data_IF_105861976107
#
_entry.id   IF_105861976107
#
_cell.length_a   1.000
_cell.length_b   1.000
_cell.length_c   1.000
_cell.angle_alpha   90.00
_cell.angle_beta   90.00
_cell.angle_gamma   90.00
#
_symmetry.space_group_name_H-M   'P 1'
#
loop_
_entity.id
_entity.type
_entity.pdbx_description
1 polymer ?
#
# COMPACT_ATOMS: atom_id res chain seq x y z
N UNK A 1 -19.89 -0.54 24.12
CA UNK A 1 -19.00 -1.65 24.68
C UNK A 1 -17.97 -1.80 23.38
N UNK A 2 -16.39 -0.78 23.96
CA UNK A 2 -15.63 -0.66 22.76
C UNK A 2 -14.51 -2.17 23.38
N UNK A 3 -14.61 -3.40 22.17
CA UNK A 3 -13.91 -3.95 22.48
C UNK A 3 -12.13 -3.65 22.33
N UNK A 4 -11.58 -3.53 23.73
CA UNK A 4 -10.06 -3.37 23.78
C UNK A 4 -8.98 -4.05 22.96
N UNK A 5 -8.64 -3.70 21.87
CA UNK A 5 -8.40 -4.58 20.99
C UNK A 5 -6.62 -5.13 21.49
N UNK A 6 -6.32 -4.79 22.77
CA UNK A 6 -4.97 -5.25 23.65
C UNK A 6 -5.07 -6.49 23.70
N UNK A 7 -5.41 -7.01 22.71
CA UNK A 7 -5.30 -8.99 23.63
C UNK A 7 -5.23 -10.38 22.58
N UNK A 8 -5.07 -9.67 21.24
CA UNK A 8 -4.87 -10.23 20.44
C UNK A 8 -3.04 -10.65 20.07
N UNK A 9 -2.86 -12.13 20.39
CA UNK A 9 -1.86 -12.12 20.32
C UNK A 9 -0.71 -11.94 18.22
N UNK A 10 0.27 -10.73 18.27
CA UNK A 10 0.88 -9.94 17.25
C UNK A 10 0.54 -10.98 16.19
N UNK A 11 0.84 -12.58 15.94
CA UNK A 11 0.93 -12.99 15.04
C UNK A 11 -0.71 -13.70 14.86
N UNK A 12 -1.89 -13.59 15.24
CA UNK A 12 -3.19 -13.98 15.30
C UNK A 12 -3.49 -13.05 14.54
N UNK A 13 -3.40 -11.69 15.15
CA UNK A 13 -3.76 -10.86 14.66
C UNK A 13 -3.17 -10.19 13.20
N UNK A 14 -1.61 -10.83 13.10
CA UNK A 14 -1.06 -10.91 11.72
C UNK A 14 -1.78 -11.85 10.83
N UNK A 15 -1.90 -12.61 10.88
CA UNK A 15 -2.11 -13.74 10.06
C UNK A 15 -3.57 -13.64 9.57
N UNK A 16 -4.37 -13.19 11.22
CA UNK A 16 -5.97 -12.58 10.32
C UNK A 16 -5.85 -11.60 9.21
N UNK A 17 -5.04 -10.43 9.65
CA UNK A 17 -5.12 -9.39 8.95
C UNK A 17 -4.80 -9.40 7.49
N UNK A 18 -3.26 -10.30 7.61
CA UNK A 18 -2.88 -10.55 6.05
C UNK A 18 -3.74 -11.34 5.50
N UNK A 19 -4.70 -12.43 5.74
CA UNK A 19 -5.83 -13.24 5.41
C UNK A 19 -6.68 -12.06 4.96
N UNK A 20 -7.69 -10.96 5.69
CA UNK A 20 -8.26 -10.33 5.52
C UNK A 20 -8.12 -9.66 4.35
N UNK A 21 -7.28 -8.86 4.05
CA UNK A 21 -6.37 -8.65 3.11
C UNK A 21 -6.11 -9.18 2.11
N UNK A 22 -5.77 -10.41 2.13
CA UNK A 22 -5.80 -11.48 0.93
C UNK A 22 -7.25 -11.73 0.47
N UNK A 23 -7.98 -11.32 0.88
CA UNK A 23 -9.77 -11.39 0.76
C UNK A 23 -9.89 -10.70 0.11
N UNK A 24 -9.26 -9.68 0.61
CA UNK A 24 -10.25 -8.20 0.04
C UNK A 24 -8.72 -7.91 -1.60
N UNK A 25 -7.56 -8.00 -1.24
CA UNK A 25 -7.26 -8.24 -2.50
C UNK A 25 -7.34 -9.19 -3.51
N UNK A 26 -7.07 -10.47 -3.03
CA UNK A 26 -6.98 -11.75 -3.90
C UNK A 26 -7.90 -12.75 -3.99
N UNK A 27 -9.05 -12.91 -4.02
CA UNK A 27 -10.02 -13.26 -5.00
C UNK A 27 -10.92 -13.17 -5.88
N UNK A 28 -9.98 -12.77 -7.09
CA UNK A 28 -10.68 -13.24 -8.24
C UNK A 28 -10.14 -14.04 -8.79
N UNK A 29 -10.61 -15.28 -10.08
CA UNK A 29 -10.73 -15.77 -10.60
C UNK A 29 -9.91 -15.40 -11.95
N UNK A 30 -9.30 -13.79 -12.03
CA UNK A 30 -8.53 -13.48 -13.02
C UNK A 30 -7.10 -12.70 -12.67
N UNK A 31 -6.59 -12.93 -11.27
CA UNK A 31 -5.21 -13.08 -11.08
C UNK A 31 -4.58 -11.75 -10.97
N UNK A 32 -6.07 -10.90 -10.46
CA UNK A 32 -5.25 -9.16 -9.57
C UNK A 32 -6.13 -9.29 -7.97
N UNK A 33 -4.67 -8.55 -7.53
CA UNK A 33 -4.33 -8.20 -6.06
C UNK A 33 -2.96 -8.33 -5.91
N UNK A 34 -2.49 -7.53 -4.75
CA UNK A 34 -0.97 -7.22 -4.69
C UNK A 34 -0.27 -8.58 -4.65
N UNK A 35 0.64 -9.48 -5.55
CA UNK A 35 1.36 -10.47 -5.65
C UNK A 35 2.11 -10.45 -4.63
N UNK A 36 1.63 -11.77 -3.63
CA UNK A 36 2.87 -12.36 -2.58
C UNK A 36 2.71 -11.04 -1.27
N UNK A 37 1.32 -10.78 -1.14
CA UNK A 37 1.06 -10.65 0.38
C UNK A 37 1.90 -11.36 1.14
N UNK A 38 1.30 -12.34 1.57
CA UNK A 38 1.82 -13.50 2.27
C UNK A 38 3.33 -13.76 2.16
N UNK A 39 4.45 -13.70 1.10
CA UNK A 39 5.60 -13.98 1.03
C UNK A 39 6.47 -12.43 1.55
N UNK A 40 6.10 -11.25 1.64
CA UNK A 40 6.82 -10.30 1.73
C UNK A 40 6.19 -10.60 3.44
N UNK A 41 4.75 -10.78 3.79
CA UNK A 41 4.58 -10.86 5.68
C UNK A 41 5.27 -11.44 6.19
N UNK A 42 6.16 -12.66 5.24
CA UNK A 42 6.83 -13.65 6.76
C UNK A 42 8.33 -13.06 6.65
N UNK A 43 8.88 -12.15 6.13
CA UNK A 43 10.32 -11.15 6.27
C UNK A 43 9.83 -9.82 7.15
N UNK A 44 8.76 -9.23 6.90
CA UNK A 44 7.74 -8.24 7.69
C UNK A 44 7.07 -8.71 8.91
N UNK A 45 7.04 -9.56 9.04
CA UNK A 45 6.45 -10.05 9.91
C UNK A 45 7.13 -10.14 11.70
N UNK A 46 8.27 -10.01 11.62
CA UNK A 46 8.75 -9.89 13.28
C UNK A 46 9.03 -8.63 13.58
N UNK A 47 8.80 -7.62 12.24
CA UNK A 47 9.20 -5.81 12.55
C UNK A 47 7.71 -5.28 13.13
N UNK A 48 6.64 -5.99 12.64
CA UNK A 48 5.47 -5.71 13.13
C UNK A 48 4.69 -6.58 14.39
N UNK A 49 5.70 -7.62 14.70
CA UNK A 49 5.24 -7.82 15.63
C UNK A 49 5.90 -7.24 16.94
N UNK A 50 7.03 -6.43 16.79
CA UNK A 50 7.57 -5.24 17.35
C UNK A 50 7.50 -4.58 18.02
N UNK A 51 6.03 -4.07 16.78
CA UNK A 51 5.86 -2.70 16.75
C UNK A 51 6.55 -1.63 16.03
N UNK A 52 7.64 -2.18 15.26
CA UNK A 52 8.44 -1.09 14.17
C UNK A 52 8.05 -1.22 13.04
N UNK A 53 6.99 -1.77 12.57
CA UNK A 53 6.45 -1.05 11.40
C UNK A 53 4.51 -1.34 11.33
N UNK A 54 4.35 -0.42 11.30
CA UNK A 54 3.19 0.26 11.80
C UNK A 54 1.90 0.03 10.79
N UNK A 55 1.06 -0.63 10.39
CA UNK A 55 0.19 -0.78 9.40
C UNK A 55 -1.20 -0.58 10.05
N UNK A 56 -1.72 0.22 9.02
CA UNK A 56 -2.95 0.89 9.32
C UNK A 56 -3.98 1.39 8.41
N UNK A 57 -5.55 0.67 8.34
CA UNK A 57 -6.22 0.55 7.33
C UNK A 57 -7.12 1.99 7.32
N UNK A 58 -6.83 2.69 6.13
CA UNK A 58 -7.45 3.81 5.90
C UNK A 58 -8.88 3.77 5.21
N UNK A 59 -9.38 4.71 4.92
CA UNK A 59 -10.57 5.21 4.11
C UNK A 59 -9.84 6.28 3.37
N UNK A 60 -9.75 6.31 2.09
CA UNK A 60 -9.54 7.05 1.09
C UNK A 60 -10.98 7.55 -0.02
N UNK A 61 -11.12 8.60 0.26
CA UNK A 61 -12.64 9.43 -0.27
C UNK A 61 -12.53 9.07 -1.88
N UNK A 62 -13.33 8.19 -2.58
CA UNK A 62 -13.66 8.39 -3.79
C UNK A 62 -13.70 10.01 -4.51
N UNK A 63 -13.09 10.06 -5.98
CA UNK A 63 -13.16 11.49 -6.56
C UNK A 63 -14.48 11.59 -6.73
N UNK A 64 -14.78 13.12 -6.83
CA UNK A 64 -16.05 13.62 -6.95
C UNK A 64 -16.28 12.98 -8.79
N UNK A 65 -17.72 12.75 -8.90
CA UNK A 65 -17.50 11.98 -10.63
C UNK A 65 -17.42 13.27 -11.95
N UNK A 66 -17.28 14.62 -11.47
CA UNK A 66 -16.85 15.48 -12.28
C UNK A 66 -15.18 15.64 -12.66
N UNK A 67 -14.42 15.13 -11.79
CA UNK A 67 -13.26 14.22 -11.65
C UNK A 67 -12.87 13.23 -12.20
N UNK A 68 -13.75 12.66 -11.76
CA UNK A 68 -13.79 10.82 -12.89
C UNK A 68 -13.72 10.62 -14.33
N UNK A 69 -14.86 11.71 -14.72
CA UNK A 69 -15.11 11.80 -16.11
C UNK A 69 -14.00 12.40 -16.73
N UNK A 70 -12.95 13.47 -16.04
CA UNK A 70 -11.95 13.99 -16.66
C UNK A 70 -10.81 12.71 -16.51
N UNK A 71 -10.82 12.15 -15.55
CA UNK A 71 -9.85 11.08 -15.59
C UNK A 71 -10.06 9.89 -16.74
N UNK A 72 -11.09 9.69 -17.24
CA UNK A 72 -11.50 8.81 -17.80
C UNK A 72 -11.29 9.24 -19.20
N UNK A 73 -11.16 10.51 -19.36
CA UNK A 73 -10.56 11.19 -21.00
C UNK A 73 -9.05 11.01 -21.27
N UNK A 74 -8.23 11.03 -20.05
CA UNK A 74 -7.20 10.69 -20.31
C UNK A 74 -6.94 9.21 -20.47
N UNK A 75 -7.03 7.80 -20.24
CA UNK A 75 -6.86 6.79 -20.20
C UNK A 75 -6.54 6.58 -21.46
N UNK A 76 -5.10 6.19 -21.55
CA UNK A 76 -4.14 5.95 -22.62
C UNK A 76 -4.68 4.24 -22.67
N UNK A 77 -3.79 3.49 -24.05
CA UNK A 77 -3.81 2.46 -24.04
C UNK A 77 -3.24 1.64 -23.05
N UNK A 78 -2.08 2.27 -22.55
CA UNK A 78 -0.98 1.95 -21.18
C UNK A 78 -1.62 1.53 -19.83
N UNK A 79 -2.63 2.11 -19.66
CA UNK A 79 -3.19 2.45 -18.09
C UNK A 79 -4.86 2.63 -18.57
N UNK A 80 -5.33 1.15 -17.01
CA UNK A 80 -6.92 1.01 -16.93
C UNK A 80 -7.30 2.35 -16.41
N UNK A 81 -8.15 2.96 -17.04
CA UNK A 81 -9.48 4.08 -16.24
C UNK A 81 -9.37 3.88 -14.77
N UNK A 82 -9.49 2.67 -14.41
CA UNK A 82 -9.79 2.23 -12.91
C UNK A 82 -8.07 3.04 -12.31
N UNK A 83 -6.65 2.47 -12.71
CA UNK A 83 -5.49 2.79 -12.12
C UNK A 83 -5.59 4.51 -11.86
N UNK A 84 -5.95 5.09 -12.81
CA UNK A 84 -5.85 6.38 -13.15
C UNK A 84 -6.90 6.76 -11.90
N UNK A 85 -7.81 6.67 -11.80
CA UNK A 85 -8.78 6.78 -10.65
C UNK A 85 -8.26 6.32 -9.44
N UNK A 86 -7.53 5.26 -9.05
CA UNK A 86 -6.69 5.49 -7.62
C UNK A 86 -5.24 5.79 -7.33
N UNK A 87 -5.10 6.30 -8.26
CA UNK A 87 -3.90 6.85 -7.98
C UNK A 87 -4.24 8.79 -8.05
N UNK A 88 -5.28 8.74 -8.38
CA UNK A 88 -5.80 10.87 -8.49
C UNK A 88 -6.34 10.65 -7.34
N UNK A 89 -6.86 9.29 -6.57
CA UNK A 89 -7.76 9.76 -5.31
C UNK A 89 -6.34 9.84 -4.20
N UNK A 90 -5.49 8.83 -4.46
CA UNK A 90 -4.28 8.43 -3.46
C UNK A 90 -3.58 10.08 -3.37
N UNK A 91 -3.39 10.89 -4.71
CA UNK A 91 -2.83 11.66 -4.69
C UNK A 91 -3.64 13.08 -3.57
N UNK A 92 -5.15 12.81 -3.79
CA UNK A 92 -5.50 13.86 -2.94
C UNK A 92 -5.98 14.01 -2.01
N UNK A 93 -5.84 12.46 -1.51
CA UNK A 93 -5.86 12.14 0.01
C UNK A 93 -4.54 12.05 0.67
N UNK A 94 -3.20 12.00 -0.01
CA UNK A 94 -2.59 12.61 0.87
C UNK A 94 -1.96 14.14 0.57
N UNK A 95 -2.29 14.74 -0.09
CA UNK A 95 -2.71 16.62 -0.27
C UNK A 95 -3.43 16.42 1.35
N UNK A 96 -4.44 16.14 1.01
CA UNK A 96 -5.57 16.58 2.27
C UNK A 96 -4.72 16.16 3.42
N UNK A 97 -4.14 14.76 3.93
CA UNK A 97 -3.33 14.60 4.88
C UNK A 97 -2.27 14.71 4.98
N UNK A 98 -1.60 16.33 4.57
CA UNK A 98 -0.26 16.86 4.93
C UNK A 98 0.53 16.91 4.00
N UNK A 99 0.51 15.87 3.03
CA UNK A 99 1.42 16.18 1.76
C UNK A 99 1.23 16.73 0.99
N UNK A 100 1.17 17.87 0.90
CA UNK A 100 0.70 18.91 0.12
C UNK A 100 1.48 19.20 -1.10
N UNK A 101 2.81 18.71 -1.11
CA UNK A 101 3.58 18.51 -2.85
C UNK A 101 3.69 16.93 -3.36
N UNK A 102 2.43 16.63 -2.82
CA UNK A 102 2.21 14.88 -3.29
C UNK A 102 1.76 15.25 -5.31
N UNK A 103 2.40 14.39 -6.03
CA UNK A 103 2.84 14.38 -6.86
C UNK A 103 2.21 13.00 -7.72
N UNK A 104 2.29 12.82 -8.83
CA UNK A 104 1.95 11.45 -9.38
C UNK A 104 2.87 11.29 -10.94
N UNK A 105 3.16 9.64 -10.66
CA UNK A 105 3.96 9.36 -11.90
C UNK A 105 5.49 9.38 -11.29
N UNK A 106 5.80 9.81 -10.47
CA UNK A 106 7.79 10.11 -10.04
C UNK A 106 8.23 8.77 -9.91
N UNK A 107 9.19 8.72 -10.89
CA UNK A 107 10.29 7.79 -11.02
C UNK A 107 10.95 8.14 -9.45
N UNK A 108 11.46 6.66 -8.95
CA UNK A 108 11.52 6.56 -8.03
C UNK A 108 12.42 5.04 -7.48
N UNK A 109 12.12 4.65 -6.39
CA UNK A 109 12.94 3.28 -5.81
C UNK A 109 12.89 2.10 -6.78
N UNK A 110 13.67 2.11 -7.10
CA UNK A 110 13.09 0.71 -8.48
C UNK A 110 12.07 0.50 -9.85
N UNK A 111 12.05 2.03 -9.84
CA UNK A 111 10.86 2.13 -10.56
C UNK A 111 10.13 3.06 -10.83
N UNK A 112 8.86 3.26 -10.82
CA UNK A 112 8.29 4.55 -10.95
C UNK A 112 6.78 4.25 -9.76
N UNK A 113 6.95 5.55 -9.06
CA UNK A 113 5.62 5.73 -7.88
C UNK A 113 4.01 6.49 -8.51
N UNK A 114 3.22 5.31 -8.39
CA UNK A 114 2.14 6.42 -8.29
C UNK A 114 1.61 7.59 -7.91
N UNK A 115 2.00 7.78 -6.75
CA UNK A 115 1.99 9.10 -6.20
C UNK A 115 3.43 9.34 -5.26
N UNK A 116 3.93 10.29 -5.08
CA UNK A 116 5.15 10.56 -4.33
C UNK A 116 4.92 11.84 -3.37
N UNK A 117 4.92 12.67 -2.28
CA UNK A 117 5.37 13.46 -1.45
C UNK A 117 7.12 13.44 -0.88
N UNK A 118 7.71 14.19 -1.46
CA UNK A 118 9.03 14.49 -0.94
C UNK A 118 9.25 14.84 0.38
N UNK A 119 8.17 16.18 1.03
CA UNK A 119 8.36 16.88 1.96
C UNK A 119 7.83 15.90 3.35
N UNK A 120 6.53 15.02 2.94
CA UNK A 120 6.48 14.38 3.73
C UNK A 120 7.14 12.81 3.81
N UNK A 121 7.75 12.08 3.01
CA UNK A 121 8.55 11.13 3.18
C UNK A 121 7.33 10.10 2.52
N UNK A 122 6.12 9.96 1.68
CA UNK A 122 5.17 9.51 1.57
C UNK A 122 5.33 9.06 0.26
N UNK A 123 5.02 7.85 0.06
CA UNK A 123 5.19 7.25 -0.92
C UNK A 123 3.60 6.30 -1.45
N UNK A 124 2.34 6.92 -2.48
CA UNK A 124 1.68 5.44 -2.15
C UNK A 124 1.97 4.79 -3.83
N UNK A 125 1.49 3.53 -4.04
CA UNK A 125 1.51 3.07 -4.69
C UNK A 125 -0.16 2.72 -4.96
N UNK A 126 -0.38 1.99 -5.99
CA UNK A 126 -1.81 1.71 -6.40
C UNK A 126 -1.85 0.39 -7.18
N UNK A 127 -3.22 -0.08 -7.23
CA UNK A 127 -4.10 -0.85 -8.34
C UNK A 127 -3.50 -2.09 -7.80
N UNK A 128 -2.75 -3.46 -8.58
CA UNK A 128 -1.67 -4.27 -8.36
C UNK A 128 -0.52 -4.72 -7.98
N UNK A 129 -0.13 -3.16 -7.42
CA UNK A 129 1.25 -3.32 -6.76
C UNK A 129 1.78 -4.19 -6.04
N UNK A 130 3.47 -5.02 -6.15
CA UNK A 130 3.51 -5.64 -5.41
C UNK A 130 3.95 -5.17 -3.97
N UNK A 131 3.96 -5.90 -2.72
CA UNK A 131 4.61 -5.28 -1.51
C UNK A 131 6.17 -5.35 -1.37
N UNK A 132 6.78 -6.18 -2.58
CA UNK A 132 8.26 -6.36 -2.57
C UNK A 132 8.87 -4.81 -2.82
N UNK A 133 7.96 -3.64 -3.58
CA UNK A 133 8.30 -2.02 -3.14
C UNK A 133 8.15 -1.43 -1.96
N UNK A 134 7.64 -2.23 -0.84
CA UNK A 134 7.27 -2.13 0.46
C UNK A 134 8.76 -2.29 0.87
N UNK A 135 9.29 -3.49 0.74
CA UNK A 135 10.35 -3.70 1.19
C UNK A 135 11.37 -2.58 0.78
N UNK A 136 11.63 -2.82 -0.17
CA UNK A 136 12.50 -1.92 -0.92
C UNK A 136 12.65 -0.25 -0.55
N UNK A 137 11.50 0.38 -0.08
CA UNK A 137 11.23 1.63 0.52
C UNK A 137 11.79 1.86 1.84
N UNK A 138 11.40 0.21 2.88
CA UNK A 138 12.16 0.32 4.21
C UNK A 138 13.13 0.17 3.76
N UNK A 139 14.17 -0.30 3.44
CA UNK A 139 15.56 -0.48 3.38
C UNK A 139 16.23 1.26 2.39
N UNK A 140 15.65 2.26 2.20
CA UNK A 140 15.91 3.24 2.44
C UNK A 140 15.82 3.98 2.77
N UNK A 141 16.33 5.43 3.41
CA UNK A 141 16.44 6.29 4.44
C UNK A 141 14.92 7.21 4.56
N UNK A 142 14.74 7.05 3.47
CA UNK A 142 13.47 7.67 3.02
C UNK A 142 12.50 7.25 1.80
N UNK A 143 11.23 6.86 1.69
CA UNK A 143 10.48 7.36 2.73
C UNK A 143 10.38 6.98 4.25
N UNK A 144 9.74 7.68 4.72
CA UNK A 144 9.58 6.35 6.35
C UNK A 144 7.95 6.41 6.15
N UNK A 145 7.19 6.08 5.01
CA UNK A 145 5.25 5.73 5.37
C UNK A 145 5.57 5.56 3.51
N UNK A 146 4.70 4.59 3.47
CA UNK A 146 3.85 3.92 2.49
C UNK A 146 2.67 3.24 2.23
N UNK A 147 2.17 3.92 1.57
CA UNK A 147 0.36 3.39 1.28
C UNK A 147 0.29 2.69 0.31
N UNK A 148 -0.64 1.42 0.54
CA UNK A 148 -0.61 0.83 -1.09
C UNK A 148 -2.59 0.90 -1.09
N UNK A 149 -2.86 1.42 -2.14
CA UNK A 149 -3.87 1.65 -2.65
C UNK A 149 -4.93 0.57 -3.66
N UNK A 150 -5.21 -0.67 -3.02
CA UNK A 150 -5.83 -1.65 -4.40
C UNK A 150 -6.80 -1.17 -4.49
N UNK A 151 -6.65 -2.14 -6.18
CA UNK A 151 -7.89 -2.32 -6.32
C UNK A 151 -9.06 -3.00 -5.90
N UNK A 152 -10.39 -2.54 -5.25
CA UNK A 152 -11.43 -3.15 -4.86
C UNK A 152 -12.37 -4.14 -5.37
N UNK A 153 -12.29 -4.79 -6.10
CA UNK A 153 -13.29 -5.32 -7.01
C UNK A 153 -14.87 -5.04 -6.88
N UNK A 154 -15.10 -5.38 -5.90
CA UNK A 154 -16.30 -5.50 -4.66
C UNK A 154 -16.57 -4.09 -4.36
N UNK A 155 -15.96 -3.25 -4.27
CA UNK A 155 -16.42 -1.39 -3.88
C UNK A 155 -16.52 -0.85 -5.33
N UNK A 156 -15.87 -1.47 -6.63
CA UNK A 156 -16.74 -1.31 -7.70
C UNK A 156 -18.43 -1.21 -8.29
N UNK A 157 -18.71 -0.76 -8.92
CA UNK A 157 -20.16 -0.74 -9.48
C UNK A 157 -20.23 0.49 -10.36
N UNK A 158 -20.65 -0.51 -11.67
CA UNK A 158 -20.43 0.32 -12.97
C UNK A 158 -19.30 1.20 -13.33
N UNK A 159 -17.62 0.68 -13.04
CA UNK A 159 -16.68 1.07 -13.35
C UNK A 159 -16.33 2.04 -12.53
N UNK A 160 -17.29 2.80 -11.45
CA UNK A 160 -16.80 3.61 -9.92
C UNK A 160 -16.53 2.95 -8.84
N UNK A 161 -15.49 3.66 -7.93
CA UNK A 161 -15.55 2.89 -6.68
C UNK A 161 -16.35 4.05 -5.74
N UNK A 162 -17.43 2.81 -5.07
CA UNK A 162 -18.46 3.39 -4.05
C UNK A 162 -17.04 3.96 -2.84
N UNK A 163 -16.26 2.82 -2.09
CA UNK A 163 -15.84 3.25 -1.48
C UNK A 163 -14.21 2.90 -1.66
N UNK A 164 -13.02 3.36 -1.08
CA UNK A 164 -11.67 2.97 -1.38
C UNK A 164 -11.37 2.52 0.23
N UNK A 165 -10.42 1.90 0.30
CA UNK A 165 -9.48 1.46 1.32
C UNK A 165 -8.17 1.18 0.69
N UNK A 166 -6.78 1.86 1.59
CA UNK A 166 -5.87 2.12 1.86
C UNK A 166 -5.09 1.40 2.79
N UNK A 167 -4.15 0.68 2.85
CA UNK A 167 -3.19 0.25 3.56
C UNK A 167 -2.06 1.34 4.11
N UNK A 168 -1.39 2.44 4.88
CA UNK A 168 -0.61 2.81 5.50
C UNK A 168 0.27 2.26 6.35
N UNK A 169 1.69 2.19 5.74
CA UNK A 169 2.31 1.44 6.27
C UNK A 169 3.20 2.69 7.20
N UNK A 170 4.25 2.39 7.89
CA UNK A 170 4.92 3.69 8.97
C UNK A 170 5.78 2.91 9.66
N UNK A 171 7.00 3.34 9.20
CA UNK A 171 8.07 2.56 10.47
C UNK A 171 9.03 3.85 10.58
N UNK A 172 10.09 3.82 11.89
CA UNK A 172 11.16 4.57 11.72
C UNK A 172 12.05 4.32 10.93
N UNK A 173 13.09 5.59 10.71
CA UNK A 173 14.46 5.26 9.86
C UNK A 173 15.12 4.04 10.37
N UNK A 174 15.48 3.49 11.76
CA UNK A 174 16.04 2.57 12.09
C UNK A 174 15.70 1.02 11.39
N UNK A 175 14.65 0.79 10.76
CA UNK A 175 13.94 -0.41 10.48
C UNK A 175 14.68 -0.53 9.16
N UNK A 176 15.22 0.07 8.11
CA UNK A 176 16.08 -0.09 7.30
C UNK A 176 16.79 -0.85 7.26
N UNK A 177 18.00 -0.68 7.87
CA UNK A 177 19.12 -1.49 8.10
C UNK A 177 19.05 -2.88 8.64
N UNK A 178 18.19 -3.17 9.83
CA UNK A 178 17.62 -4.36 10.08
C UNK A 178 17.11 -5.58 9.18
N UNK A 179 15.99 -4.55 8.79
CA UNK A 179 15.55 -5.07 7.49
C UNK A 179 16.48 -5.90 6.27
N UNK A 180 17.40 -4.98 6.17
CA UNK A 180 18.42 -6.16 5.25
C UNK A 180 19.47 -7.11 5.80
N UNK A 181 19.80 -6.69 7.20
CA UNK A 181 20.57 -7.72 7.60
C UNK A 181 19.43 -9.27 8.06
N UNK A 182 18.20 -8.92 8.19
CA UNK A 182 17.22 -10.09 8.37
C UNK A 182 17.48 -10.95 7.00
N UNK A 183 17.35 -10.01 5.62
CA UNK A 183 17.01 -10.54 4.62
C UNK A 183 18.48 -11.39 4.42
N UNK A 184 19.69 -10.88 4.12
CA UNK A 184 21.00 -11.39 4.53
C UNK A 184 21.02 -12.68 4.95
N UNK A 185 20.08 -12.91 6.19
CA UNK A 185 20.67 -13.62 6.99
C UNK A 185 19.80 -15.04 6.12
N UNK A 186 18.65 -14.94 5.98
CA UNK A 186 17.64 -15.89 5.46
C UNK A 186 18.17 -16.54 3.81
N UNK A 187 18.79 -15.38 3.57
CA UNK A 187 19.59 -15.39 1.85
C UNK A 187 20.83 -17.09 2.40
N UNK A 188 21.36 -16.78 3.33
CA UNK A 188 22.03 -17.47 3.83
C UNK A 188 22.20 -18.68 4.60
N UNK A 189 20.93 -18.90 4.70
CA UNK A 189 20.25 -20.17 5.49
C UNK A 189 19.32 -21.07 4.60
N UNK A 190 19.37 -20.37 3.26
CA UNK A 190 18.75 -21.20 2.40
C UNK A 190 19.24 -21.41 1.26
N UNK A 191 21.00 -21.61 1.44
CA UNK A 191 21.72 -22.12 0.61
C UNK A 191 22.73 -23.55 2.05
#
# INVERSE_FOLDING_TARGET
>A
MDANPGSWEPQRYWRYTSYRLEELFTRGRDGWGSRSMLNASLSLAPFIEAGRLRMIMRAIPPLSPRIEKKVASFSNARESAAHMILKHAACRWMRANGAKDAEEEVPGYGGRFDVYSEKADWIAEVGNSNVDKLAYAIMKPTPQRFTLVPYQRQAWRNGKPRRLIGIDFVWDASLGPDLEAALRAQRLAGR
#
